data_IF_705859082290
#
_entry.id   IF_705859082290
#
_cell.length_a   1.000
_cell.length_b   1.000
_cell.length_c   1.000
_cell.angle_alpha   90.00
_cell.angle_beta   90.00
_cell.angle_gamma   90.00
#
_symmetry.space_group_name_H-M   'P 1'
#
loop_
_entity.id
_entity.type
_entity.pdbx_description
1 polymer ?
#
# COMPACT_ATOMS: atom_id res chain seq x y z
N UNK A 1 5.32 -31.33 -23.14
CA UNK A 1 5.31 -29.96 -23.91
C UNK A 1 6.26 -30.09 -25.11
N UNK A 2 6.47 -29.59 -26.08
CA UNK A 2 7.29 -29.83 -26.90
C UNK A 2 8.86 -28.95 -26.96
N UNK A 3 10.02 -29.34 -26.76
CA UNK A 3 11.48 -28.85 -26.71
C UNK A 3 11.62 -27.04 -26.67
N UNK A 4 10.53 -27.09 -28.09
CA UNK A 4 10.47 -26.01 -28.69
C UNK A 4 9.62 -24.72 -27.62
N UNK A 5 8.53 -25.34 -26.90
CA UNK A 5 7.96 -25.37 -25.93
C UNK A 5 8.50 -24.20 -24.95
N UNK A 6 9.43 -25.19 -24.21
CA UNK A 6 10.09 -24.63 -23.22
C UNK A 6 11.13 -23.96 -23.46
N UNK A 7 11.98 -23.70 -24.73
CA UNK A 7 12.85 -22.31 -24.90
C UNK A 7 11.81 -21.64 -25.35
N UNK A 8 11.01 -21.19 -25.40
CA UNK A 8 10.30 -20.15 -25.61
C UNK A 8 9.41 -19.64 -24.16
N UNK A 9 9.60 -20.84 -22.94
CA UNK A 9 9.17 -20.17 -22.02
C UNK A 9 10.08 -19.59 -20.81
N UNK A 10 11.40 -20.03 -21.78
CA UNK A 10 12.79 -19.52 -21.01
C UNK A 10 12.85 -17.83 -21.07
N UNK A 11 12.59 -17.53 -22.57
CA UNK A 11 12.41 -15.63 -22.67
C UNK A 11 11.38 -15.24 -22.05
N UNK A 12 10.37 -15.72 -21.19
CA UNK A 12 9.13 -14.85 -21.24
C UNK A 12 9.67 -14.85 -19.31
N UNK A 13 8.88 -13.46 -18.83
CA UNK A 13 9.42 -13.04 -17.79
C UNK A 13 8.64 -13.77 -16.82
N UNK A 14 8.37 -14.46 -15.40
CA UNK A 14 7.66 -14.73 -14.67
C UNK A 14 6.60 -14.94 -14.57
N UNK A 15 6.26 -13.33 -14.75
CA UNK A 15 4.69 -13.40 -14.44
C UNK A 15 3.78 -13.83 -16.13
N UNK A 16 4.65 -13.45 -17.03
CA UNK A 16 3.89 -14.60 -18.26
C UNK A 16 4.36 -16.28 -18.10
N UNK A 17 5.22 -16.77 -17.93
CA UNK A 17 5.32 -18.17 -17.59
C UNK A 17 4.17 -18.34 -16.62
N UNK A 18 3.95 -17.85 -15.52
CA UNK A 18 2.67 -18.39 -14.71
C UNK A 18 1.33 -17.95 -15.86
N UNK A 19 1.00 -17.28 -16.38
CA UNK A 19 0.17 -17.36 -17.46
C UNK A 19 0.09 -18.26 -18.08
N UNK A 20 0.79 -18.12 -18.76
CA UNK A 20 0.96 -19.30 -19.65
C UNK A 20 0.65 -20.94 -19.67
N UNK A 21 1.30 -20.63 -18.28
CA UNK A 21 0.91 -22.44 -17.57
C UNK A 21 -0.24 -22.50 -17.16
N UNK A 22 -1.23 -21.54 -16.48
CA UNK A 22 -2.13 -21.58 -16.08
C UNK A 22 -3.16 -21.96 -17.34
N UNK A 23 -2.74 -21.03 -18.53
CA UNK A 23 -3.77 -21.32 -19.60
C UNK A 23 -3.58 -22.60 -20.28
N UNK A 24 -2.31 -23.39 -19.87
CA UNK A 24 -1.95 -24.59 -20.71
C UNK A 24 -2.70 -25.87 -20.06
N UNK A 25 -2.36 -25.49 -18.47
CA UNK A 25 -3.75 -26.43 -17.47
C UNK A 25 -5.18 -26.00 -17.63
N UNK A 26 -5.57 -25.21 -18.13
CA UNK A 26 -6.62 -24.56 -18.58
C UNK A 26 -7.49 -25.31 -18.95
N UNK A 27 -6.27 -25.19 -20.39
CA UNK A 27 -7.19 -26.34 -21.69
C UNK A 27 -7.05 -27.86 -21.89
N UNK A 28 -6.58 -28.15 -20.54
CA UNK A 28 -6.38 -29.80 -20.50
C UNK A 28 -7.72 -30.47 -20.17
N UNK A 29 -7.88 -31.31 -21.29
CA UNK A 29 -9.10 -32.05 -20.63
C UNK A 29 -9.13 -33.20 -20.11
N UNK A 30 -8.15 -33.43 -18.93
CA UNK A 30 -7.73 -34.67 -18.77
C UNK A 30 -7.62 -34.83 -16.75
N UNK A 31 -7.99 -33.11 -16.83
CA UNK A 31 -8.35 -32.91 -14.86
C UNK A 31 -9.05 -31.47 -15.18
N UNK A 32 -9.92 -31.45 -14.04
CA UNK A 32 -10.26 -29.99 -13.43
C UNK A 32 -9.28 -28.56 -12.89
N UNK A 33 -8.85 -27.77 -13.39
CA UNK A 33 -7.88 -27.38 -12.90
C UNK A 33 -8.76 -26.44 -11.88
N UNK A 34 -7.92 -26.41 -10.65
CA UNK A 34 -8.51 -25.39 -9.56
C UNK A 34 -7.48 -24.18 -9.51
N UNK A 35 -7.80 -22.89 -9.74
CA UNK A 35 -6.90 -21.82 -10.05
C UNK A 35 -6.90 -21.29 -8.24
N UNK A 36 -5.62 -21.45 -7.74
CA UNK A 36 -5.35 -21.00 -6.38
C UNK A 36 -4.36 -20.19 -6.32
N UNK A 37 -3.70 -19.95 -7.48
CA UNK A 37 -2.36 -18.80 -7.85
C UNK A 37 -3.14 -17.38 -7.85
N UNK A 38 -4.20 -17.38 -8.07
CA UNK A 38 -4.51 -15.79 -7.60
C UNK A 38 -5.85 -15.41 -7.23
N UNK A 39 -6.30 -15.18 -6.08
CA UNK A 39 -7.55 -14.68 -5.69
C UNK A 39 -7.84 -13.19 -5.07
N UNK A 40 -8.61 -13.14 -5.70
CA UNK A 40 -9.49 -11.36 -5.44
C UNK A 40 -10.50 -11.91 -3.48
N UNK A 41 -10.48 -11.08 -2.15
CA UNK A 41 -11.58 -10.76 -1.71
C UNK A 41 -12.81 -10.95 -2.16
N UNK A 42 -13.90 -12.32 -2.06
CA UNK A 42 -15.14 -12.71 -2.48
C UNK A 42 -16.05 -11.57 -1.74
N UNK A 43 -15.32 -10.36 -0.62
CA UNK A 43 -15.90 -9.56 0.21
C UNK A 43 -15.70 -8.29 -0.33
N UNK A 44 -16.51 -7.39 0.04
CA UNK A 44 -16.66 -5.70 0.28
C UNK A 44 -17.33 -5.23 1.42
N UNK A 45 -16.24 -4.49 2.25
CA UNK A 45 -16.96 -3.72 3.43
C UNK A 45 -17.79 -2.32 2.85
N UNK A 46 -19.04 -2.91 3.18
CA UNK A 46 -20.44 -2.26 2.64
C UNK A 46 -20.61 -0.94 3.26
N UNK A 47 -20.24 -0.77 4.61
CA UNK A 47 -20.53 0.58 5.52
C UNK A 47 -20.03 1.89 5.20
N UNK A 48 -18.33 1.24 4.76
CA UNK A 48 -17.80 2.28 4.84
C UNK A 48 -17.55 3.07 2.62
N UNK A 49 -17.94 2.05 1.47
CA UNK A 49 -18.38 2.22 0.74
C UNK A 49 -19.43 2.68 0.84
N UNK A 50 -20.08 2.45 1.00
CA UNK A 50 -22.14 3.66 1.20
C UNK A 50 -21.81 5.04 1.97
N UNK A 51 -20.55 4.97 2.87
CA UNK A 51 -20.18 6.52 3.61
C UNK A 51 -19.68 7.62 2.57
N UNK A 52 -18.69 6.60 1.42
CA UNK A 52 -17.84 7.44 0.50
C UNK A 52 -18.98 7.95 -0.38
N UNK A 53 -20.28 7.26 -0.88
CA UNK A 53 -20.70 7.74 -1.80
C UNK A 53 -22.18 8.37 -1.17
N UNK A 54 -22.37 8.17 0.55
CA UNK A 54 -23.20 9.75 1.11
C UNK A 54 -22.37 11.00 0.99
N UNK A 55 -21.01 11.10 1.12
CA UNK A 55 -20.22 11.87 1.39
C UNK A 55 -20.07 12.54 0.20
N UNK A 56 -19.95 11.86 -0.87
CA UNK A 56 -20.06 12.94 -2.61
C UNK A 56 -21.42 13.70 -2.31
N UNK A 57 -22.44 12.95 -2.13
CA UNK A 57 -23.78 13.18 -2.23
C UNK A 57 -24.08 14.91 -1.33
N UNK A 58 -23.46 14.30 -0.10
CA UNK A 58 -23.21 15.80 0.65
C UNK A 58 -22.71 17.32 -0.20
N UNK A 59 -21.13 16.76 -0.22
CA UNK A 59 -20.53 17.23 -1.05
C UNK A 59 -20.87 18.02 -2.50
N UNK A 60 -21.75 17.43 -3.00
CA UNK A 60 -22.50 17.92 -4.34
C UNK A 60 -23.76 18.83 -4.01
N UNK A 61 -24.71 18.73 -2.71
CA UNK A 61 -25.41 19.45 -2.07
C UNK A 61 -24.63 20.73 -1.41
N UNK A 62 -23.39 20.89 -1.05
CA UNK A 62 -22.78 21.97 -0.56
C UNK A 62 -22.18 22.59 -1.91
N UNK A 63 -21.66 22.07 -3.15
CA UNK A 63 -21.23 22.62 -3.89
C UNK A 63 -22.79 23.36 -4.58
N UNK A 64 -23.56 22.91 -4.88
CA UNK A 64 -24.78 23.22 -5.62
C UNK A 64 -25.23 24.60 -4.87
N UNK A 65 -24.96 24.44 -3.59
CA UNK A 65 -25.42 25.79 -2.57
C UNK A 65 -25.09 26.84 -2.72
N UNK A 66 -23.61 26.88 -3.27
CA UNK A 66 -22.73 28.05 -3.41
C UNK A 66 -22.72 28.46 -4.60
N UNK A 67 -23.33 27.89 -5.76
CA UNK A 67 -23.58 28.90 -7.05
C UNK A 67 -24.52 28.68 -7.45
N UNK A 68 -25.56 29.86 -8.32
CA UNK A 68 -26.51 30.05 -8.63
C UNK A 68 -26.84 30.36 -9.83
N UNK A 69 -25.14 30.41 -10.62
CA UNK A 69 -25.28 31.13 -12.15
C UNK A 69 -26.09 30.26 -13.08
N UNK A 70 -25.72 28.91 -13.31
CA UNK A 70 -26.06 28.09 -14.37
C UNK A 70 -26.84 26.68 -13.51
N UNK A 71 -27.48 26.10 -14.21
CA UNK A 71 -28.06 24.58 -13.97
C UNK A 71 -27.00 23.62 -14.10
N UNK A 72 -26.84 22.86 -13.39
CA UNK A 72 -25.90 21.45 -13.52
C UNK A 72 -24.69 22.00 -12.84
N UNK A 73 -24.18 23.28 -12.71
CA UNK A 73 -23.10 23.66 -12.30
C UNK A 73 -23.23 23.94 -10.29
N UNK A 74 -21.70 23.91 -10.21
CA UNK A 74 -21.36 23.94 -8.19
C UNK A 74 -20.68 24.89 -8.31
N UNK A 75 -20.75 25.49 -7.16
CA UNK A 75 -19.46 26.33 -6.55
C UNK A 75 -18.20 25.58 -5.77
N UNK A 76 -17.53 26.10 -5.20
CA UNK A 76 -16.71 25.59 -3.67
C UNK A 76 -17.31 25.54 -2.69
N UNK A 77 -16.90 24.74 -2.00
CA UNK A 77 -17.69 24.34 -0.50
C UNK A 77 -16.91 25.95 0.32
N UNK A 78 -17.98 25.95 1.62
CA UNK A 78 -17.51 27.56 2.08
C UNK A 78 -17.24 26.41 3.50
N UNK A 79 -16.48 26.33 4.00
CA UNK A 79 -15.92 25.73 5.31
C UNK A 79 -16.62 26.47 6.39
N UNK A 80 -16.94 27.65 6.48
CA UNK A 80 -17.69 28.16 7.85
C UNK A 80 -19.11 27.39 7.77
N UNK A 81 -19.69 26.74 9.04
CA UNK A 81 -20.56 26.10 9.95
C UNK A 81 -21.14 24.75 8.96
N UNK A 82 -19.88 24.17 7.91
CA UNK A 82 -20.08 22.53 6.95
C UNK A 82 -20.33 21.79 8.16
N UNK A 83 -19.89 21.76 9.34
CA UNK A 83 -19.98 20.60 10.10
C UNK A 83 -21.24 20.50 10.38
N UNK A 84 -22.09 21.56 11.01
CA UNK A 84 -23.46 21.82 11.13
C UNK A 84 -24.47 21.79 10.10
N UNK A 85 -23.99 21.77 8.85
CA UNK A 85 -24.57 21.47 7.80
C UNK A 85 -24.87 20.23 7.00
N UNK A 86 -23.13 19.05 7.29
CA UNK A 86 -23.01 17.91 7.24
C UNK A 86 -23.78 17.17 8.17
N UNK A 87 -24.02 17.37 9.80
CA UNK A 87 -24.99 16.78 10.74
C UNK A 87 -26.27 16.78 10.15
N UNK A 88 -26.96 17.71 9.47
CA UNK A 88 -27.91 18.49 9.14
C UNK A 88 -28.37 16.96 8.12
N UNK A 89 -27.25 16.93 7.20
CA UNK A 89 -27.37 15.74 6.22
C UNK A 89 -27.53 14.68 6.62
N UNK A 90 -26.48 14.58 7.61
CA UNK A 90 -26.75 13.26 8.13
C UNK A 90 -27.85 12.48 8.84
N UNK A 91 -28.79 13.37 9.94
CA UNK A 91 -30.03 13.69 10.41
C UNK A 91 -30.91 12.88 9.35
N UNK A 92 -31.28 13.57 8.11
CA UNK A 92 -32.22 13.44 7.20
C UNK A 92 -32.15 11.89 6.48
N UNK A 93 -30.50 11.35 6.68
CA UNK A 93 -30.61 10.04 6.05
C UNK A 93 -29.72 9.06 7.13
N UNK A 94 -30.82 9.32 8.53
CA UNK A 94 -30.02 8.09 9.67
C UNK A 94 -30.12 6.80 9.57
N UNK A 95 -31.18 6.49 8.37
CA UNK A 95 -31.56 5.14 8.59
C UNK A 95 -30.37 4.15 7.73
N UNK A 96 -29.35 4.91 6.95
CA UNK A 96 -28.37 4.51 6.18
C UNK A 96 -27.03 4.05 7.03
N UNK A 97 -26.29 2.51 6.93
CA UNK A 97 -25.69 1.81 7.64
C UNK A 97 -24.16 3.16 7.11
N UNK A 98 -24.01 3.34 5.88
CA UNK A 98 -22.99 4.40 5.54
C UNK A 98 -23.28 5.73 6.45
N UNK A 99 -24.56 6.35 6.40
CA UNK A 99 -24.39 7.59 7.27
C UNK A 99 -23.61 7.67 8.78
N UNK A 100 -24.57 6.57 9.17
CA UNK A 100 -24.15 5.85 10.69
C UNK A 100 -22.42 6.11 10.77
N UNK A 101 -21.86 5.29 9.75
CA UNK A 101 -20.54 5.47 9.79
C UNK A 101 -19.72 6.67 9.51
N UNK A 102 -20.25 7.59 8.71
CA UNK A 102 -20.09 8.87 9.00
C UNK A 102 -19.73 9.73 10.26
N UNK A 103 -21.07 9.98 10.65
CA UNK A 103 -21.21 10.40 12.21
C UNK A 103 -20.31 9.95 13.40
N UNK A 104 -20.17 8.72 13.04
CA UNK A 104 -19.46 7.81 14.16
C UNK A 104 -17.31 8.51 13.71
N UNK A 105 -17.17 7.95 12.46
CA UNK A 105 -16.29 8.79 11.81
C UNK A 105 -15.49 10.14 11.95
N UNK A 106 -16.91 11.31 12.07
CA UNK A 106 -16.59 12.54 12.51
C UNK A 106 -16.27 12.69 13.44
N UNK A 107 -17.16 12.10 14.90
CA UNK A 107 -16.93 12.36 16.15
C UNK A 107 -15.94 11.80 16.93
N UNK A 108 -15.18 10.55 16.26
CA UNK A 108 -14.15 9.71 16.61
C UNK A 108 -13.06 10.53 16.22
N UNK A 109 -12.37 10.75 15.19
CA UNK A 109 -11.70 11.82 14.62
C UNK A 109 -11.71 13.67 15.69
N UNK A 110 -12.94 14.36 15.56
CA UNK A 110 -13.03 15.15 16.23
C UNK A 110 -12.62 15.68 17.77
N UNK A 111 -12.68 14.17 18.27
CA UNK A 111 -12.82 14.01 20.01
C UNK A 111 -11.61 13.52 20.24
N UNK A 112 -11.12 12.23 19.70
CA UNK A 112 -9.80 11.34 20.34
C UNK A 112 -8.70 12.49 19.34
N UNK A 113 -8.82 13.07 18.02
CA UNK A 113 -7.46 14.45 17.97
C UNK A 113 -7.99 15.56 17.90
N UNK A 114 -9.10 16.00 18.94
CA UNK A 114 -8.92 17.40 18.99
C UNK A 114 -8.86 18.53 17.06
N UNK A 115 -9.83 17.40 16.49
CA UNK A 115 -9.81 18.19 15.09
C UNK A 115 -10.63 19.38 15.18
N UNK A 116 -10.49 20.49 14.33
CA UNK A 116 -12.03 21.16 14.19
C UNK A 116 -12.83 20.62 12.81
N UNK A 117 -13.88 20.39 13.69
CA UNK A 117 -15.43 19.91 12.63
C UNK A 117 -15.30 20.08 11.15
N UNK A 118 -15.52 22.31 11.34
CA UNK A 118 -15.47 22.61 9.97
C UNK A 118 -14.23 22.20 9.05
N UNK A 119 -12.92 22.28 9.53
CA UNK A 119 -11.43 22.11 8.74
C UNK A 119 -11.86 20.54 8.11
N UNK A 120 -12.14 19.54 9.15
CA UNK A 120 -12.07 18.12 8.49
C UNK A 120 -13.13 17.77 7.56
N UNK A 121 -14.38 18.59 7.71
CA UNK A 121 -15.90 17.86 6.88
C UNK A 121 -15.56 19.53 5.81
N UNK A 122 -14.71 20.18 5.61
CA UNK A 122 -14.30 20.75 4.65
C UNK A 122 -13.24 20.36 3.68
N UNK A 123 -12.47 19.78 4.38
CA UNK A 123 -11.21 18.77 3.77
C UNK A 123 -11.63 17.80 3.18
N UNK A 124 -13.07 17.18 3.56
CA UNK A 124 -13.62 15.71 3.01
C UNK A 124 -14.37 16.46 1.70
N UNK A 125 -14.90 16.95 1.70
CA UNK A 125 -15.68 17.68 0.57
C UNK A 125 -14.99 18.01 -0.55
N UNK A 126 -13.80 18.86 -0.34
CA UNK A 126 -12.89 19.58 -1.38
C UNK A 126 -11.87 18.12 -1.75
N UNK A 127 -11.41 16.98 -1.27
CA UNK A 127 -11.36 16.09 -0.94
C UNK A 127 -11.82 15.57 -2.30
N UNK A 128 -13.11 14.99 -2.09
CA UNK A 128 -14.30 13.95 -3.09
C UNK A 128 -14.64 14.79 -4.25
N UNK A 129 -14.70 16.28 -4.53
CA UNK A 129 -14.78 16.57 -5.06
C UNK A 129 -13.45 16.94 -6.19
N UNK A 130 -12.30 16.55 -5.50
CA UNK A 130 -11.37 16.89 -6.35
C UNK A 130 -10.79 17.97 -6.55
N UNK A 131 -10.62 18.97 -5.80
CA UNK A 131 -10.85 20.36 -5.85
C UNK A 131 -9.54 20.96 -5.57
N UNK A 132 -7.88 20.34 -5.35
CA UNK A 132 -6.94 20.60 -4.73
C UNK A 132 -6.32 20.98 -5.83
N UNK A 133 -6.57 21.37 -6.94
CA UNK A 133 -5.76 21.90 -8.18
C UNK A 133 -5.52 23.66 -7.88
N UNK A 134 -4.42 24.41 -8.21
CA UNK A 134 -3.16 23.38 -9.30
C UNK A 134 -1.85 23.30 -8.10
N UNK A 135 -2.30 23.07 -6.78
CA UNK A 135 -1.35 22.76 -5.89
C UNK A 135 -1.67 21.27 -4.93
N UNK A 136 -1.52 20.51 -5.72
CA UNK A 136 -2.28 18.82 -4.71
C UNK A 136 -1.15 18.83 -3.52
N UNK A 137 -1.76 18.59 -2.42
CA UNK A 137 -0.88 18.09 -1.39
C UNK A 137 -0.26 16.71 -1.80
N UNK A 138 0.54 16.34 -1.39
CA UNK A 138 1.05 14.90 -1.28
C UNK A 138 0.23 14.28 -0.78
N UNK A 139 -0.51 14.36 0.34
CA UNK A 139 -1.68 13.30 0.96
C UNK A 139 -2.59 14.72 1.73
N UNK A 140 -3.66 14.64 1.75
CA UNK A 140 -4.81 15.60 2.50
C UNK A 140 -4.41 15.70 3.99
N UNK A 141 -4.29 16.38 4.78
CA UNK A 141 -3.81 16.90 6.14
C UNK A 141 -4.50 15.72 7.43
N UNK A 142 -6.09 15.71 7.25
CA UNK A 142 -6.60 14.84 8.00
C UNK A 142 -6.43 13.29 8.09
N UNK A 143 -6.39 13.49 6.44
CA UNK A 143 -6.33 11.76 5.54
C UNK A 143 -4.91 11.36 6.85
N UNK A 144 -4.08 12.03 5.98
CA UNK A 144 -2.95 11.98 6.54
C UNK A 144 -2.29 11.79 8.12
N UNK A 145 -3.14 12.41 8.82
CA UNK A 145 -2.88 12.22 10.65
C UNK A 145 -3.79 10.76 10.41
N UNK A 146 -5.45 10.25 9.95
CA UNK A 146 -5.81 9.09 10.32
C UNK A 146 -4.55 7.93 10.00
N UNK A 147 -3.87 8.22 9.10
CA UNK A 147 -3.75 7.01 8.27
C UNK A 147 -2.49 6.80 9.21
N UNK A 148 -1.62 7.85 9.59
CA UNK A 148 -0.86 7.69 10.81
C UNK A 148 -1.11 7.05 12.11
N UNK A 149 -2.05 7.60 12.17
CA UNK A 149 -2.64 6.95 13.77
C UNK A 149 -2.77 5.18 13.80
N UNK A 150 -3.42 5.28 12.54
CA UNK A 150 -3.72 3.52 12.24
C UNK A 150 -2.65 2.86 11.83
N UNK A 151 -1.31 3.52 11.33
CA UNK A 151 -0.38 2.81 11.16
C UNK A 151 0.55 3.19 12.64
N UNK A 152 0.44 3.87 13.45
CA UNK A 152 1.28 3.59 14.91
C UNK A 152 0.52 2.76 15.43
N UNK A 153 -0.68 2.61 15.50
CA UNK A 153 -1.28 1.42 16.04
C UNK A 153 -1.60 0.11 15.65
N UNK A 154 -0.97 -0.09 14.85
CA UNK A 154 -1.15 -1.39 14.27
C UNK A 154 0.18 -2.28 14.25
N UNK A 155 1.34 -1.50 13.58
CA UNK A 155 2.26 -1.57 13.27
C UNK A 155 3.63 -1.47 14.87
N UNK A 156 2.72 -0.35 15.89
CA UNK A 156 3.57 -0.74 16.78
C UNK A 156 2.44 -1.41 18.01
N UNK A 157 1.45 -1.43 17.92
CA UNK A 157 0.42 -1.76 18.94
C UNK A 157 0.99 -0.88 20.66
N UNK A 158 0.96 -1.59 21.32
CA UNK A 158 1.37 -1.39 22.89
C UNK A 158 2.52 -0.88 22.83
N UNK A 159 3.43 -0.91 22.05
CA UNK A 159 4.92 -0.50 22.11
C UNK A 159 5.32 0.78 22.07
N UNK A 160 6.36 1.23 22.62
CA UNK A 160 6.77 2.89 22.32
C UNK A 160 6.77 2.96 21.05
N UNK A 161 6.47 3.55 20.18
CA UNK A 161 6.78 4.18 18.72
C UNK A 161 8.67 5.03 19.35
N UNK A 162 9.34 4.31 18.16
CA UNK A 162 9.98 4.53 17.80
C UNK A 162 11.04 6.56 17.98
N UNK A 163 11.41 6.46 18.49
CA UNK A 163 11.87 7.98 18.39
C UNK A 163 12.29 8.37 16.90
N UNK A 164 11.60 9.33 16.03
CA UNK A 164 11.65 10.05 14.44
C UNK A 164 10.48 9.95 13.94
N UNK A 165 10.10 10.78 13.11
CA UNK A 165 9.58 11.20 12.51
C UNK A 165 9.44 10.44 10.82
N UNK A 166 8.15 9.76 10.32
CA UNK A 166 7.91 9.40 9.61
C UNK A 166 7.01 10.21 8.39
N UNK A 167 7.21 10.33 6.88
CA UNK A 167 6.09 10.64 6.07
C UNK A 167 5.19 9.87 5.37
N UNK A 168 4.09 9.53 5.03
CA UNK A 168 2.92 9.38 4.16
C UNK A 168 2.80 9.85 3.25
N UNK A 169 2.90 9.14 2.02
CA UNK A 169 2.96 9.08 0.67
C UNK A 169 1.80 8.16 0.07
N UNK A 170 0.69 8.93 -0.14
CA UNK A 170 -0.68 8.08 -0.74
C UNK A 170 -0.51 7.49 -2.55
N UNK A 171 -0.43 6.78 -2.72
CA UNK A 171 0.09 5.89 -4.31
C UNK A 171 -1.21 5.05 -4.71
N UNK A 172 -1.43 4.74 -5.64
CA UNK A 172 -2.59 3.63 -5.94
C UNK A 172 -2.68 2.32 -5.82
N UNK A 173 -1.93 1.98 -4.94
CA UNK A 173 -1.35 0.49 -4.18
C UNK A 173 0.53 0.13 -4.32
N UNK A 174 0.62 -1.09 -3.72
CA UNK A 174 1.78 -1.43 -3.66
C UNK A 174 2.51 -1.09 -4.85
N UNK A 175 2.16 -1.86 -5.92
CA UNK A 175 3.10 -2.06 -7.22
C UNK A 175 3.10 -0.43 -7.65
N UNK A 176 2.42 0.50 -7.67
CA UNK A 176 2.63 1.79 -7.96
C UNK A 176 3.76 2.79 -6.92
N UNK A 177 3.19 2.09 -5.38
CA UNK A 177 4.65 2.45 -4.53
C UNK A 177 6.24 2.20 -4.83
N UNK A 178 6.24 0.77 -5.31
CA UNK A 178 7.05 0.13 -5.95
C UNK A 178 7.66 1.13 -6.76
N UNK A 179 7.37 1.07 -8.14
CA UNK A 179 7.59 1.58 -8.98
C UNK A 179 8.02 3.63 -8.77
N UNK A 180 7.64 3.96 -7.72
CA UNK A 180 7.92 5.34 -7.32
C UNK A 180 9.05 5.55 -6.56
N UNK A 181 9.51 4.53 -5.46
CA UNK A 181 10.38 4.22 -4.91
C UNK A 181 12.00 4.47 -5.69
N UNK A 182 11.75 2.85 -6.78
CA UNK A 182 12.67 3.13 -7.55
C UNK A 182 12.89 4.02 -8.17
N UNK A 183 12.20 4.70 -8.77
CA UNK A 183 12.44 5.94 -9.56
C UNK A 183 12.67 7.40 -8.56
N UNK A 184 12.55 7.28 -7.32
CA UNK A 184 13.20 7.92 -6.32
C UNK A 184 14.40 7.61 -5.88
N UNK A 185 14.84 6.18 -5.44
CA UNK A 185 16.25 6.31 -5.66
C UNK A 185 17.13 6.06 -6.12
N UNK A 186 16.74 6.26 -7.54
CA UNK A 186 17.42 6.33 -8.97
C UNK A 186 17.63 8.22 -9.06
N UNK A 187 16.79 8.57 -9.19
CA UNK A 187 16.87 10.05 -9.40
C UNK A 187 17.46 10.69 -7.94
N UNK A 188 17.53 10.55 -6.90
CA UNK A 188 18.34 10.63 -6.03
C UNK A 188 20.02 10.07 -5.87
N UNK A 189 20.28 9.35 -7.11
CA UNK A 189 21.77 8.72 -6.80
C UNK A 189 21.81 7.50 -6.07
N UNK A 190 20.61 7.47 -5.01
CA UNK A 190 21.13 6.05 -4.06
C UNK A 190 21.15 4.72 -4.51
N UNK A 191 20.59 4.35 -5.83
CA UNK A 191 21.27 4.16 -6.41
C UNK A 191 21.29 3.87 -7.62
N UNK A 192 21.92 2.92 -8.12
CA UNK A 192 22.57 3.27 -9.87
C UNK A 192 22.69 2.36 -10.37
N UNK A 193 22.33 2.08 -11.62
CA UNK A 193 22.94 1.00 -12.76
C UNK A 193 24.21 0.07 -12.42
N UNK A 194 23.63 -0.90 -12.44
CA UNK A 194 24.93 -1.94 -11.96
C UNK A 194 25.31 -2.03 -10.18
N UNK A 195 24.59 -0.99 -9.69
CA UNK A 195 24.47 -1.56 -8.03
C UNK A 195 23.94 -2.81 -7.57
N UNK A 196 24.35 -3.44 -6.26
CA UNK A 196 23.74 -4.87 -5.88
C UNK A 196 22.28 -4.26 -5.13
N UNK A 197 21.32 -5.33 -4.96
CA UNK A 197 20.06 -5.52 -4.20
C UNK A 197 19.82 -6.50 -3.36
N UNK A 198 19.83 -6.67 -2.34
CA UNK A 198 19.04 -8.07 -1.78
C UNK A 198 17.87 -8.10 -2.11
N UNK A 199 17.31 -9.58 -2.09
CA UNK A 199 15.80 -9.67 -2.47
C UNK A 199 15.72 -10.70 -1.41
N UNK A 200 14.55 -10.84 -0.13
CA UNK A 200 14.04 -12.10 0.53
C UNK A 200 13.63 -12.51 -0.27
N UNK A 201 13.84 -13.65 -0.42
CA UNK A 201 13.26 -14.84 -1.71
C UNK A 201 12.30 -16.09 -0.54
N UNK A 202 11.75 -16.83 -1.38
CA UNK A 202 10.18 -16.09 -1.75
C UNK A 202 10.17 -14.93 -1.97
N UNK A 203 9.64 -13.79 -3.13
CA UNK A 203 9.13 -12.80 -2.87
C UNK A 203 7.96 -12.67 -4.28
N UNK A 204 6.97 -11.46 -3.74
CA UNK A 204 6.11 -10.82 -4.86
C UNK A 204 6.96 -10.73 -6.42
N UNK A 205 6.64 -11.25 -7.33
CA UNK A 205 7.67 -11.00 -8.78
C UNK A 205 7.35 -10.02 -9.41
N UNK A 206 6.56 -9.17 -8.57
CA UNK A 206 7.06 -7.46 -9.35
C UNK A 206 8.73 -7.13 -8.83
N UNK A 207 9.32 -7.19 -7.62
CA UNK A 207 10.52 -7.28 -6.79
C UNK A 207 11.44 -7.97 -7.13
N UNK A 208 11.72 -9.08 -7.71
CA UNK A 208 12.27 -9.95 -9.07
C UNK A 208 12.26 -9.31 -10.26
N UNK A 209 11.15 -8.79 -10.99
CA UNK A 209 11.67 -7.86 -12.46
C UNK A 209 11.47 -6.97 -12.69
N UNK A 210 11.71 -5.84 -11.78
CA UNK A 210 11.38 -4.55 -11.58
C UNK A 210 13.38 -4.09 -11.63
N UNK A 211 14.03 -4.84 -10.82
CA UNK A 211 15.14 -4.51 -10.91
C UNK A 211 15.93 -4.46 -11.93
N UNK A 212 15.50 -5.47 -12.53
CA UNK A 212 16.29 -5.90 -14.04
C UNK A 212 16.14 -4.60 -15.52
N UNK A 213 14.88 -4.22 -14.96
CA UNK A 213 14.77 -3.22 -16.13
C UNK A 213 15.61 -2.56 -16.69
N UNK A 214 15.73 -2.55 -18.08
CA UNK A 214 16.97 -1.78 -18.61
C UNK A 214 17.15 -0.18 -18.13
N UNK A 215 16.30 0.06 -17.51
CA UNK A 215 15.75 1.66 -16.60
C UNK A 215 16.95 1.30 -15.47
N UNK A 216 16.54 0.65 -14.88
CA UNK A 216 17.30 0.67 -13.04
C UNK A 216 18.78 -0.58 -13.63
N UNK A 217 18.44 -1.07 -14.29
CA UNK A 217 19.90 -2.35 -14.69
C UNK A 217 20.97 -2.77 -13.16
N UNK A 218 19.29 -2.97 -11.87
CA UNK A 218 20.23 -3.63 -10.61
C UNK A 218 20.77 -4.72 -11.00
N UNK A 219 22.33 -5.37 -10.16
CA UNK A 219 22.23 -6.85 -10.02
C UNK A 219 21.27 -7.29 -8.39
N UNK A 220 21.28 -8.50 -8.33
CA UNK A 220 20.83 -9.28 -7.18
C UNK A 220 21.10 -10.38 -6.61
N UNK A 221 21.15 -10.18 -5.55
CA UNK A 221 21.25 -11.03 -4.23
C UNK A 221 20.10 -11.40 -3.76
N UNK A 222 20.11 -13.32 -3.48
CA UNK A 222 18.80 -13.41 -2.84
C UNK A 222 19.25 -13.92 -1.51
N UNK A 223 18.51 -13.71 -0.92
CA UNK A 223 18.16 -14.08 0.25
C UNK A 223 17.02 -14.63 0.95
N UNK A 224 17.81 -16.41 0.81
CA UNK A 224 16.83 -17.40 1.01
C UNK A 224 15.79 -17.65 2.07
N UNK A 225 14.62 -17.30 2.35
CA UNK A 225 13.94 -18.28 3.29
C UNK A 225 13.88 -19.78 3.10
N UNK A 226 14.07 -20.63 3.88
CA UNK A 226 14.05 -21.94 3.68
C UNK A 226 12.71 -23.00 3.95
N UNK A 227 11.90 -23.68 3.48
CA UNK A 227 10.54 -24.69 3.88
C UNK A 227 11.01 -25.30 5.06
N UNK A 228 12.49 -26.08 5.49
CA UNK A 228 13.04 -26.68 6.48
C UNK A 228 13.22 -25.85 7.13
N UNK A 229 13.59 -24.25 7.39
CA UNK A 229 12.75 -23.45 8.54
C UNK A 229 11.60 -22.63 8.35
N UNK A 230 10.88 -23.45 8.52
CA UNK A 230 9.53 -23.10 8.32
C UNK A 230 9.44 -21.43 7.51
N UNK A 231 10.10 -21.47 6.70
CA UNK A 231 10.23 -19.77 5.36
C UNK A 231 10.79 -19.30 6.66
N UNK A 232 11.82 -19.35 7.81
CA UNK A 232 12.18 -17.85 8.31
C UNK A 232 13.60 -17.96 7.67
N UNK A 233 14.24 -16.31 7.46
CA UNK A 233 15.50 -16.51 6.81
C UNK A 233 16.54 -16.91 8.14
N UNK A 234 17.71 -17.63 7.44
CA UNK A 234 18.71 -18.70 8.12
C UNK A 234 19.78 -17.23 8.46
N UNK A 235 20.77 -17.35 9.47
CA UNK A 235 21.61 -16.36 10.07
C UNK A 235 22.24 -16.52 8.81
N UNK A 236 23.20 -17.70 8.31
CA UNK A 236 24.02 -17.54 7.07
C UNK A 236 23.64 -17.18 5.82
N UNK A 237 22.48 -16.55 5.40
CA UNK A 237 21.58 -16.16 4.25
C UNK A 237 21.49 -14.45 4.96
N UNK A 238 21.17 -14.18 6.03
CA UNK A 238 21.51 -12.52 6.33
C UNK A 238 23.23 -12.36 6.65
N UNK A 239 23.61 -12.79 6.65
CA UNK A 239 25.12 -12.81 6.47
C UNK A 239 25.36 -11.98 5.33
N UNK A 240 24.52 -12.55 4.03
CA UNK A 240 25.17 -11.95 3.05
C UNK A 240 24.58 -9.91 2.81
N UNK A 241 24.27 -9.63 3.59
CA UNK A 241 23.78 -8.45 3.81
C UNK A 241 24.85 -7.33 4.59
N UNK A 242 26.14 -8.17 5.00
CA UNK A 242 27.16 -7.19 5.93
C UNK A 242 28.02 -7.01 4.58
N UNK A 243 27.47 -7.67 2.90
CA UNK A 243 28.67 -7.42 1.88
C UNK A 243 27.94 -5.69 1.74
N UNK A 244 29.24 -4.99 1.78
CA UNK A 244 29.10 -3.65 1.36
C UNK A 244 28.81 -3.08 0.20
N UNK A 245 28.59 -3.83 -0.72
CA UNK A 245 28.23 -3.61 -2.21
C UNK A 245 26.46 -4.18 -2.43
N UNK A 246 26.30 -4.12 -1.11
CA UNK A 246 24.60 -4.39 -1.21
C UNK A 246 24.29 -3.01 -0.76
N UNK A 247 23.15 -2.56 -1.55
CA UNK A 247 22.96 -0.93 -1.37
C UNK A 247 21.54 -0.74 -0.69
N UNK A 248 20.60 -1.79 -0.83
CA UNK A 248 19.07 -1.96 -0.57
C UNK A 248 18.88 -3.63 0.02
N UNK A 249 18.12 -3.94 0.75
CA UNK A 249 17.17 -4.87 1.14
C UNK A 249 15.94 -4.50 1.07
N UNK A 250 15.09 -5.47 0.10
CA UNK A 250 13.92 -5.85 -0.20
C UNK A 250 12.94 -6.67 0.60
N UNK A 251 11.93 -6.66 1.35
CA UNK A 251 11.87 -7.19 2.21
C UNK A 251 9.78 -7.41 1.96
N UNK A 252 9.12 -8.79 2.17
CA UNK A 252 8.04 -8.80 1.95
C UNK A 252 7.71 -9.44 3.36
N UNK A 253 6.61 -8.63 4.33
CA UNK A 253 6.57 -9.82 5.52
C UNK A 253 5.02 -8.58 6.15
N UNK A 254 3.67 -10.00 6.47
CA UNK A 254 4.09 -11.36 5.79
C UNK A 254 4.47 -11.71 4.25
N UNK A 255 4.91 -12.70 3.95
CA UNK A 255 5.61 -12.98 2.99
C UNK A 255 4.28 -13.55 1.79
N UNK A 256 4.84 -13.01 0.99
CA UNK A 256 3.96 -13.74 -0.96
C UNK A 256 5.12 -13.90 -1.44
N UNK A 257 4.86 -15.69 -1.99
CA UNK A 257 4.01 -16.34 -2.06
C UNK A 257 3.90 -17.41 -0.37
N UNK A 258 5.37 -17.36 0.05
CA UNK A 258 5.19 -18.29 1.32
C UNK A 258 3.99 -17.72 2.42
N UNK A 259 3.53 -16.78 2.60
CA UNK A 259 1.99 -16.74 3.81
C UNK A 259 2.47 -16.77 5.00
N UNK A 260 4.11 -16.32 5.15
CA UNK A 260 4.50 -16.54 7.09
C UNK A 260 4.96 -15.43 7.36
N UNK A 261 4.75 -15.04 8.43
CA UNK A 261 5.14 -14.10 8.87
C UNK A 261 6.90 -14.42 9.46
N UNK A 262 7.78 -13.89 9.56
CA UNK A 262 9.29 -13.90 10.10
C UNK A 262 8.72 -13.51 11.46
N UNK A 263 9.56 -14.32 12.12
CA UNK A 263 9.48 -14.41 13.95
C UNK A 263 10.11 -13.17 13.94
N UNK A 264 10.08 -12.59 15.48
CA UNK A 264 10.43 -11.65 16.13
C UNK A 264 12.03 -11.91 16.27
N UNK A 265 12.47 -13.11 16.54
CA UNK A 265 14.21 -13.04 16.42
C UNK A 265 14.67 -12.93 15.16
N UNK A 266 14.12 -13.36 13.76
CA UNK A 266 14.24 -12.90 12.38
C UNK A 266 14.49 -11.67 12.04
N UNK A 267 13.05 -10.89 12.72
CA UNK A 267 13.49 -9.49 12.79
C UNK A 267 13.85 -8.84 13.79
N UNK A 268 14.55 -9.41 14.71
CA UNK A 268 15.66 -8.49 15.39
C UNK A 268 16.70 -8.43 14.73
N UNK A 269 17.04 -9.91 14.17
CA UNK A 269 18.70 -9.91 13.40
C UNK A 269 18.55 -9.04 12.11
N UNK A 270 17.80 -9.04 11.88
CA UNK A 270 17.27 -7.88 10.27
C UNK A 270 17.62 -6.19 11.03
N UNK A 271 17.04 -6.15 12.20
CA UNK A 271 17.58 -4.46 13.07
C UNK A 271 18.90 -4.39 13.44
N UNK A 272 19.24 -5.70 13.81
CA UNK A 272 20.90 -5.78 14.12
C UNK A 272 21.93 -5.33 12.86
N UNK A 273 20.94 -6.36 11.56
CA UNK A 273 22.39 -6.10 10.47
C UNK A 273 22.26 -4.16 10.01
N UNK A 274 20.75 -3.69 9.84
CA UNK A 274 20.54 -2.45 9.84
C UNK A 274 21.16 -1.36 10.73
N UNK A 275 21.45 -1.24 12.11
CA UNK A 275 22.24 -0.64 13.14
C UNK A 275 23.81 -0.34 12.93
N UNK A 276 23.93 -2.17 12.09
CA UNK A 276 25.54 -1.93 11.86
C UNK A 276 25.75 -1.77 10.64
N UNK A 277 24.97 -1.44 9.51
CA UNK A 277 24.90 -1.13 8.16
C UNK A 277 24.14 0.07 7.87
N UNK A 278 24.20 1.24 8.50
CA UNK A 278 23.41 2.84 8.29
C UNK A 278 23.20 3.06 6.74
N UNK A 279 24.23 2.28 6.17
CA UNK A 279 24.42 2.70 4.65
C UNK A 279 23.40 2.06 3.50
N UNK A 280 22.71 0.43 4.16
CA UNK A 280 22.22 -0.26 3.54
C UNK A 280 20.50 0.02 3.80
N UNK A 281 19.86 0.13 2.56
CA UNK A 281 18.32 0.93 2.66
C UNK A 281 17.58 -0.43 2.78
N UNK A 282 16.81 -0.14 4.18
CA UNK A 282 16.23 -1.13 4.18
C UNK A 282 14.45 -1.08 3.78
N UNK A 283 14.05 -1.97 2.49
CA UNK A 283 12.52 -1.55 2.36
C UNK A 283 11.85 -2.77 2.51
N UNK A 284 10.43 -2.51 3.21
CA UNK A 284 9.41 -3.59 3.94
C UNK A 284 8.12 -3.35 2.84
N UNK A 285 7.94 -4.22 2.60
CA UNK A 285 6.38 -4.41 2.00
C UNK A 285 5.73 -4.94 3.35
N UNK A 286 4.78 -4.42 3.58
CA UNK A 286 4.13 -5.15 4.94
C UNK A 286 2.32 -5.03 4.52
N UNK A 287 1.99 -4.86 3.04
CA UNK A 287 0.96 -5.02 2.45
C UNK A 287 -0.26 -6.38 3.45
N UNK A 288 0.31 -7.49 4.01
CA UNK A 288 -0.89 -8.12 4.89
C UNK A 288 -0.13 -7.96 6.33
N UNK A 289 0.00 -6.72 6.78
CA UNK A 289 0.67 -6.68 8.28
C UNK A 289 -0.15 -6.42 9.38
N UNK A 290 -1.71 -6.00 8.80
CA UNK A 290 -2.74 -5.87 9.85
C UNK A 290 -3.48 -7.23 9.49
N UNK A 291 -2.90 -8.25 8.85
CA UNK A 291 -3.60 -9.73 9.23
C UNK A 291 -2.45 -11.09 10.03
N UNK A 292 -1.69 -10.47 10.73
CA UNK A 292 -0.95 -11.48 11.06
C UNK A 292 -0.67 -10.92 12.65
#
# INVERSE_FOLDING_TARGET
MKRTDEKRLETLSPFEVKNTLIDLAQHSHEKTMINAGRGNPNWVATAPREAFFQLGMFALEESKSNFSGYEGFGGMGVQQDISLRFLQFCEKYEDQEGVQFLIEAFQFITDQYQVDGDALIYEWVEGILGNNYPVPDRMLKYSELIARKYIEQEMAGSQPLPAGKFDLFAVEGGTAAMVYIFNTLKSNRLLNPGDTIAIGAPIFTPYIEMPELEDYALNKVEIMADEASAWQIPDSELEKLNDPSVKAFFLVNPSNPASVRLSDETLYKIAEVANRRPDLILLTDDVYGTFA
#
